data_IF_125020882133
#
_entry.id   IF_125020882133
#
_cell.length_a   1.000
_cell.length_b   1.000
_cell.length_c   1.000
_cell.angle_alpha   90.00
_cell.angle_beta   90.00
_cell.angle_gamma   90.00
#
_symmetry.space_group_name_H-M   'P 1'
#
loop_
_entity.id
_entity.type
_entity.pdbx_description
1 polymer ?
#
# COMPACT_ATOMS: atom_id res chain seq x y z
N UNK A 1 109.07 48.76 37.89
CA UNK A 1 107.92 47.96 38.08
C UNK A 1 107.00 47.89 36.68
N UNK A 2 107.11 46.50 36.07
CA UNK A 2 106.17 45.98 35.16
C UNK A 2 104.91 45.68 35.08
N UNK A 3 103.81 46.27 34.95
CA UNK A 3 102.50 45.69 34.77
C UNK A 3 102.43 44.55 34.04
N UNK A 4 102.11 43.49 34.00
CA UNK A 4 101.90 42.54 32.90
C UNK A 4 100.32 42.46 32.98
N UNK A 5 99.60 42.51 32.17
CA UNK A 5 98.31 42.40 31.95
C UNK A 5 98.15 40.96 30.83
N UNK A 6 97.07 40.23 31.70
CA UNK A 6 96.78 38.80 31.32
C UNK A 6 95.95 39.10 29.95
N UNK A 7 95.88 38.33 28.59
CA UNK A 7 95.24 38.37 27.65
C UNK A 7 93.59 38.31 28.53
N UNK A 8 92.66 38.34 27.73
CA UNK A 8 91.13 38.33 28.22
C UNK A 8 90.49 37.19 27.73
N UNK A 9 90.67 36.40 28.62
CA UNK A 9 89.74 35.04 27.98
C UNK A 9 88.65 35.08 28.12
N UNK A 10 88.05 34.88 26.90
CA UNK A 10 86.51 35.12 26.64
C UNK A 10 85.76 33.18 27.24
N UNK A 11 85.06 33.24 27.83
CA UNK A 11 84.47 31.80 28.37
C UNK A 11 83.29 32.10 27.60
N UNK A 12 82.73 31.01 26.89
CA UNK A 12 81.53 30.98 26.24
C UNK A 12 80.78 29.95 26.79
N UNK A 13 79.86 30.16 27.37
CA UNK A 13 79.08 29.43 28.36
C UNK A 13 77.25 28.84 27.36
N UNK A 14 77.63 27.58 26.76
CA UNK A 14 76.61 27.58 26.22
C UNK A 14 75.77 26.60 27.15
N UNK A 15 73.93 26.77 26.62
CA UNK A 15 73.03 26.04 27.65
C UNK A 15 72.40 24.99 26.13
N UNK A 16 71.94 23.88 26.77
CA UNK A 16 71.27 22.77 26.13
C UNK A 16 69.92 23.51 25.45
N UNK A 17 69.58 22.83 24.83
CA UNK A 17 67.94 23.46 24.10
C UNK A 17 66.77 22.94 25.39
N UNK A 18 65.96 23.64 26.11
CA UNK A 18 64.76 23.09 26.57
C UNK A 18 63.63 23.36 26.23
N UNK A 19 62.87 22.91 25.85
CA UNK A 19 61.32 22.78 25.14
C UNK A 19 60.53 23.81 26.08
N UNK A 20 59.79 24.67 26.03
CA UNK A 20 58.98 25.93 26.53
C UNK A 20 57.75 25.59 26.75
N UNK A 21 57.47 24.81 25.16
CA UNK A 21 55.99 24.64 24.45
C UNK A 21 56.07 23.68 23.86
N UNK A 22 54.86 22.66 23.17
CA UNK A 22 54.47 21.80 22.11
C UNK A 22 52.92 21.60 22.29
N UNK A 23 52.43 21.51 20.84
CA UNK A 23 51.37 21.37 21.02
C UNK A 23 50.61 19.75 21.68
N UNK A 24 49.70 19.86 22.89
CA UNK A 24 49.22 18.61 22.73
C UNK A 24 48.45 17.89 21.82
N UNK A 25 48.17 16.53 22.48
CA UNK A 25 47.84 15.62 21.51
C UNK A 25 46.35 16.05 21.44
N UNK A 26 45.71 15.75 20.16
CA UNK A 26 44.29 16.33 19.70
C UNK A 26 43.77 14.93 18.47
N UNK A 27 42.43 15.28 18.17
CA UNK A 27 42.07 14.82 17.29
C UNK A 27 41.68 15.73 16.20
N UNK A 28 41.62 15.71 14.86
CA UNK A 28 41.31 15.91 13.55
C UNK A 28 40.81 15.45 12.47
N UNK A 29 40.30 16.06 11.50
CA UNK A 29 39.14 15.26 10.70
C UNK A 29 39.79 15.09 9.61
N UNK A 30 39.94 14.15 8.75
CA UNK A 30 40.58 13.65 7.64
C UNK A 30 40.03 14.70 6.07
N UNK A 31 41.07 15.03 5.41
CA UNK A 31 41.13 15.75 4.83
C UNK A 31 40.96 17.56 5.36
N UNK A 32 41.33 17.64 6.56
CA UNK A 32 41.65 18.30 7.12
C UNK A 32 43.50 18.98 7.36
N UNK A 33 43.58 20.24 7.45
CA UNK A 33 45.51 20.21 7.21
C UNK A 33 45.54 20.67 8.97
N UNK A 34 46.59 20.59 9.52
CA UNK A 34 46.87 20.67 11.40
C UNK A 34 48.52 21.26 11.30
N UNK A 35 48.63 21.80 12.55
CA UNK A 35 50.26 22.09 12.24
C UNK A 35 50.84 21.99 13.53
N UNK A 36 51.75 21.15 14.17
CA UNK A 36 52.44 20.56 15.33
C UNK A 36 53.18 21.75 15.30
N UNK A 37 53.69 22.37 16.55
CA UNK A 37 54.39 23.38 16.70
C UNK A 37 55.12 23.19 18.13
N UNK A 38 56.37 23.35 18.25
CA UNK A 38 57.17 23.25 19.28
C UNK A 38 58.16 24.75 19.91
N UNK A 39 58.09 25.44 20.77
CA UNK A 39 59.20 26.28 21.26
C UNK A 39 60.17 25.67 22.36
N UNK A 40 61.46 26.53 21.77
CA UNK A 40 62.39 25.98 22.58
C UNK A 40 63.63 27.12 23.04
N UNK A 41 64.20 26.97 23.83
CA UNK A 41 65.24 28.29 24.36
C UNK A 41 66.92 27.23 24.48
N UNK A 42 67.55 28.10 24.36
CA UNK A 42 69.21 27.56 24.39
C UNK A 42 70.26 28.54 23.61
N UNK A 43 71.55 27.88 23.46
CA UNK A 43 72.35 28.86 22.46
C UNK A 43 71.88 28.46 21.16
N UNK A 44 71.90 29.64 20.93
CA UNK A 44 71.90 29.02 19.01
C UNK A 44 73.39 28.37 18.64
N UNK A 45 72.95 28.23 17.51
CA UNK A 45 71.75 27.94 16.42
C UNK A 45 71.27 26.55 17.32
N UNK A 46 69.71 26.74 16.89
CA UNK A 46 68.96 25.76 17.62
C UNK A 46 68.33 25.06 16.46
N UNK A 47 68.34 23.76 16.03
CA UNK A 47 68.06 22.62 14.91
C UNK A 47 66.59 22.15 15.84
N UNK A 48 65.85 21.79 14.65
CA UNK A 48 64.68 20.82 15.13
C UNK A 48 64.54 19.62 14.00
N UNK A 49 63.90 18.16 14.49
CA UNK A 49 63.99 17.18 13.07
C UNK A 49 62.46 16.56 13.83
N UNK A 50 61.57 16.35 13.36
CA UNK A 50 60.01 15.56 13.51
C UNK A 50 60.68 14.44 13.44
N UNK A 51 59.74 13.60 13.46
CA UNK A 51 59.57 12.22 13.69
C UNK A 51 57.95 11.61 13.96
N UNK A 52 57.50 10.67 13.33
CA UNK A 52 56.44 10.09 13.19
C UNK A 52 56.36 8.76 13.53
N UNK A 53 55.84 7.94 14.50
CA UNK A 53 55.76 6.97 14.83
C UNK A 53 56.83 6.22 14.94
N UNK A 54 58.47 7.26 15.56
CA UNK A 54 59.64 6.45 15.84
C UNK A 54 60.79 6.63 14.62
N UNK A 55 59.99 7.42 13.38
CA UNK A 55 60.35 7.24 12.30
C UNK A 55 60.91 8.92 11.80
N UNK A 56 61.97 8.91 11.74
CA UNK A 56 62.81 10.33 11.40
C UNK A 56 61.75 10.61 10.06
N UNK A 57 61.30 12.01 10.05
CA UNK A 57 60.54 12.97 9.20
C UNK A 57 61.37 13.44 8.38
N UNK A 58 61.88 13.45 7.09
CA UNK A 58 63.35 13.65 6.06
C UNK A 58 63.19 14.98 5.88
N UNK A 59 64.13 16.30 5.98
CA UNK A 59 63.51 17.50 5.89
C UNK A 59 62.54 18.33 6.81
N UNK A 60 61.67 17.46 7.53
CA UNK A 60 61.16 18.54 8.66
C UNK A 60 61.78 18.70 9.55
N UNK A 61 62.94 19.82 9.12
CA UNK A 61 63.44 20.28 10.39
C UNK A 61 63.06 22.10 11.06
N UNK A 62 61.63 22.44 10.40
CA UNK A 62 61.16 23.57 11.07
C UNK A 62 60.60 23.14 12.48
N UNK A 63 60.51 24.44 13.35
CA UNK A 63 59.69 24.42 14.29
C UNK A 63 58.28 23.57 14.21
N UNK A 64 57.36 24.57 13.08
CA UNK A 64 56.58 23.72 13.31
C UNK A 64 56.71 22.61 12.32
N UNK A 65 55.50 21.50 11.76
CA UNK A 65 55.66 20.28 10.96
C UNK A 65 54.08 20.34 10.91
N UNK A 66 53.20 21.26 9.34
CA UNK A 66 52.15 21.10 8.73
C UNK A 66 52.12 19.60 8.00
N UNK A 67 50.85 19.49 8.49
CA UNK A 67 50.44 18.06 7.75
C UNK A 67 49.05 18.67 7.02
N UNK A 68 49.14 18.48 5.55
CA UNK A 68 47.59 18.99 4.99
C UNK A 68 46.98 17.41 3.81
N UNK A 69 45.95 17.79 4.11
CA UNK A 69 44.99 16.90 3.75
C UNK A 69 45.22 15.49 4.28
N UNK A 70 44.86 15.65 5.13
CA UNK A 70 44.80 14.34 6.58
C UNK A 70 44.19 12.96 6.11
N UNK A 71 45.34 11.98 6.46
CA UNK A 71 44.45 10.74 6.23
C UNK A 71 44.62 9.56 7.47
N UNK A 72 44.22 8.83 7.12
CA UNK A 72 43.94 7.66 8.49
C UNK A 72 45.29 7.48 8.62
N UNK A 73 46.29 7.10 7.87
CA UNK A 73 48.02 6.78 7.71
C UNK A 73 48.80 8.29 8.52
N UNK A 74 47.80 9.39 8.65
CA UNK A 74 48.28 10.45 9.53
C UNK A 74 48.39 10.16 10.98
N UNK A 75 47.49 9.48 11.55
CA UNK A 75 47.48 8.86 12.93
C UNK A 75 47.75 8.71 13.39
N UNK A 76 49.26 9.11 14.34
CA UNK A 76 50.32 8.07 14.93
C UNK A 76 50.90 8.88 15.73
N UNK A 77 51.78 9.12 17.40
CA UNK A 77 52.37 9.70 17.98
C UNK A 77 53.83 10.74 16.95
N UNK A 78 53.72 11.85 16.81
CA UNK A 78 54.77 12.60 16.52
C UNK A 78 55.59 13.29 18.08
N UNK A 79 56.84 12.89 17.44
CA UNK A 79 58.29 14.11 18.57
C UNK A 79 58.70 14.94 17.50
N UNK A 80 59.37 15.70 18.37
CA UNK A 80 60.54 16.31 17.73
C UNK A 80 61.81 16.61 18.47
N UNK A 81 62.81 16.15 17.76
CA UNK A 81 64.23 16.64 18.58
C UNK A 81 64.47 17.97 18.45
N UNK A 82 65.13 18.61 19.17
CA UNK A 82 65.73 19.94 19.15
C UNK A 82 67.01 19.86 19.71
N UNK A 83 68.20 20.46 19.05
CA UNK A 83 69.20 20.08 19.08
C UNK A 83 70.42 21.06 18.72
N UNK A 84 71.27 21.41 19.90
CA UNK A 84 72.58 22.50 19.70
C UNK A 84 73.67 22.32 19.87
N UNK A 85 74.48 22.54 19.86
CA UNK A 85 75.92 22.58 20.33
C UNK A 85 75.57 22.10 21.88
N UNK A 86 75.67 22.09 22.74
CA UNK A 86 75.57 21.90 24.11
C UNK A 86 74.84 20.23 24.22
N UNK A 87 74.09 20.25 23.24
CA UNK A 87 73.20 18.91 23.22
C UNK A 87 71.63 19.05 22.44
N UNK A 88 70.99 17.93 23.21
CA UNK A 88 69.31 17.04 22.46
C UNK A 88 68.34 17.27 23.58
N UNK A 89 67.79 17.54 23.17
CA UNK A 89 66.34 17.14 23.84
C UNK A 89 65.14 16.49 23.02
N UNK A 90 64.70 15.96 23.54
CA UNK A 90 63.28 15.09 22.75
C UNK A 90 61.86 15.44 23.44
N UNK A 91 61.07 15.89 22.75
CA UNK A 91 59.70 16.02 23.16
C UNK A 91 59.03 14.96 23.61
N UNK A 92 57.87 15.26 24.28
CA UNK A 92 56.96 14.47 25.13
C UNK A 92 56.17 14.13 23.35
N UNK A 93 55.15 12.95 23.53
CA UNK A 93 54.66 12.31 22.23
C UNK A 93 53.60 13.34 22.03
N UNK A 94 53.31 14.05 21.12
CA UNK A 94 51.85 14.46 20.38
C UNK A 94 51.33 12.85 19.64
N UNK A 95 50.15 13.20 20.23
CA UNK A 95 49.12 11.57 19.58
C UNK A 95 48.16 13.03 18.74
N UNK A 96 48.31 12.39 17.42
CA UNK A 96 47.67 12.95 16.44
C UNK A 96 46.31 11.59 16.07
N UNK A 97 44.93 11.89 16.28
CA UNK A 97 44.09 11.16 15.92
C UNK A 97 43.33 11.39 14.55
N UNK A 98 43.20 10.72 13.91
CA UNK A 98 42.41 11.07 12.39
C UNK A 98 41.28 10.59 12.51
N UNK A 99 39.78 11.29 12.42
CA UNK A 99 38.27 10.99 12.21
C UNK A 99 38.06 10.95 11.22
N UNK A 100 37.30 9.74 10.44
CA UNK A 100 36.77 10.13 9.46
C UNK A 100 35.19 9.97 9.89
N UNK A 101 34.59 11.58 8.70
CA UNK A 101 33.13 11.58 8.73
C UNK A 101 32.15 10.43 8.86
N UNK A 102 31.30 10.55 9.55
CA UNK A 102 30.05 9.38 9.33
C UNK A 102 29.61 9.66 7.57
N UNK A 103 29.88 8.46 6.77
CA UNK A 103 28.90 8.29 5.59
C UNK A 103 28.52 7.28 4.98
N UNK A 104 27.18 7.45 4.34
CA UNK A 104 25.99 6.32 3.83
C UNK A 104 27.10 5.39 2.54
N UNK A 105 27.10 3.76 2.84
CA UNK A 105 27.80 3.14 1.92
C UNK A 105 26.67 2.41 1.39
N UNK A 106 25.44 2.39 1.81
CA UNK A 106 24.59 2.01 0.94
C UNK A 106 23.05 2.61 1.06
N UNK A 107 22.14 3.04 0.34
CA UNK A 107 20.99 3.73 0.70
C UNK A 107 19.92 2.88 1.06
N UNK A 108 19.38 3.82 1.96
CA UNK A 108 18.24 2.39 1.74
C UNK A 108 16.97 2.71 0.67
N UNK A 109 16.15 1.89 0.86
CA UNK A 109 15.22 1.35 -0.57
C UNK A 109 13.84 1.17 -0.39
N UNK A 110 13.37 2.58 -0.86
CA UNK A 110 11.90 2.80 -0.95
C UNK A 110 11.09 1.07 -0.78
N UNK A 111 9.77 0.79 -0.73
CA UNK A 111 9.02 -0.21 -1.15
C UNK A 111 7.36 0.00 -1.15
N UNK A 112 6.75 -0.53 -1.89
CA UNK A 112 5.65 -0.68 -2.02
C UNK A 112 4.84 -1.74 -0.81
N UNK A 113 3.95 -1.32 -0.04
CA UNK A 113 2.88 -2.43 1.06
C UNK A 113 2.13 -2.36 0.98
N UNK A 114 1.55 -3.45 1.76
CA UNK A 114 -0.34 -3.40 1.78
C UNK A 114 -0.44 -3.21 3.27
N UNK A 115 -1.68 -2.84 3.16
CA UNK A 115 -1.86 -2.84 4.97
C UNK A 115 -2.52 -3.89 5.73
N UNK A 116 -1.70 -3.79 6.97
CA UNK A 116 -1.59 -4.74 7.95
C UNK A 116 0.00 -5.24 7.87
N UNK A 117 0.64 -5.16 6.62
CA UNK A 117 1.64 -5.78 6.54
C UNK A 117 2.87 -4.89 7.56
N UNK A 118 4.29 -5.08 6.89
CA UNK A 118 5.47 -4.83 7.80
C UNK A 118 6.43 -3.80 6.40
N UNK A 119 6.70 -2.97 6.73
CA UNK A 119 7.75 -2.45 6.55
C UNK A 119 9.26 -2.10 6.97
N UNK A 120 10.50 -2.54 5.90
CA UNK A 120 12.03 -2.95 6.66
C UNK A 120 13.25 -1.79 6.16
N UNK A 121 13.28 -0.37 6.56
CA UNK A 121 14.66 0.52 5.93
C UNK A 121 15.78 0.07 6.80
N UNK A 122 16.33 -0.30 5.48
CA UNK A 122 18.11 -0.34 6.10
C UNK A 122 19.18 0.81 5.66
N UNK A 123 20.22 1.09 6.63
CA UNK A 123 21.24 1.69 5.50
C UNK A 123 22.51 1.32 6.26
N UNK A 124 23.52 1.48 5.44
CA UNK A 124 24.93 1.10 6.45
C UNK A 124 25.73 2.08 5.75
N UNK A 125 26.47 1.98 7.03
CA UNK A 125 27.23 3.44 7.51
C UNK A 125 28.54 3.26 7.58
N UNK A 126 29.54 4.59 6.94
CA UNK A 126 30.89 4.15 7.55
C UNK A 126 31.36 5.60 8.20
N UNK A 127 32.79 5.44 8.76
CA UNK A 127 32.69 6.26 9.91
C UNK A 127 34.25 5.92 11.16
N UNK A 128 34.34 6.72 11.54
CA UNK A 128 34.96 6.66 13.10
C UNK A 128 33.45 6.40 14.28
N UNK A 129 33.54 5.32 14.66
CA UNK A 129 32.98 5.30 16.03
C UNK A 129 33.12 6.12 17.42
N UNK A 130 31.86 6.34 17.73
CA UNK A 130 30.26 5.67 17.23
C UNK A 130 29.50 6.49 16.17
N UNK A 131 29.28 6.04 15.37
CA UNK A 131 28.14 5.80 14.18
C UNK A 131 26.86 6.22 14.85
N UNK A 132 25.85 7.47 14.81
CA UNK A 132 24.70 7.24 15.31
C UNK A 132 23.73 7.64 14.08
N UNK A 133 22.28 7.47 14.27
CA UNK A 133 21.39 7.23 13.31
C UNK A 133 20.25 7.53 14.33
N UNK A 134 19.30 8.57 13.04
CA UNK A 134 18.07 9.40 13.18
C UNK A 134 17.20 8.93 12.16
N UNK A 135 16.31 8.28 12.33
CA UNK A 135 15.16 8.10 11.40
C UNK A 135 13.93 9.58 11.14
N UNK A 136 13.79 9.62 9.96
CA UNK A 136 12.32 11.15 10.31
C UNK A 136 11.46 10.16 9.17
N UNK A 137 10.41 11.21 9.47
CA UNK A 137 8.95 10.76 8.50
C UNK A 137 8.63 12.16 8.33
N UNK A 138 8.33 12.36 6.95
CA UNK A 138 7.72 13.94 6.24
C UNK A 138 8.52 14.75 7.11
N UNK A 139 9.72 14.54 7.62
CA UNK A 139 11.10 15.73 8.01
C UNK A 139 11.17 16.03 9.21
N UNK A 140 10.11 15.30 10.22
CA UNK A 140 10.01 15.02 11.75
C UNK A 140 10.52 14.13 12.24
N UNK A 141 11.83 13.83 13.24
CA UNK A 141 12.19 12.50 14.07
C UNK A 141 11.43 11.32 14.31
N UNK A 142 11.61 10.34 14.04
CA UNK A 142 10.70 9.38 14.43
C UNK A 142 11.37 9.44 16.01
N UNK A 143 10.67 9.65 16.90
CA UNK A 143 11.23 9.50 18.70
C UNK A 143 11.55 7.86 18.98
N UNK A 144 13.26 7.89 19.45
CA UNK A 144 13.38 6.43 19.44
C UNK A 144 13.61 5.55 18.59
N UNK A 145 13.80 6.11 16.85
CA UNK A 145 14.34 5.58 15.69
C UNK A 145 15.34 5.61 15.17
N UNK A 146 16.47 5.31 16.11
CA UNK A 146 18.37 5.50 16.27
C UNK A 146 19.33 4.37 15.98
N UNK A 147 18.78 3.03 15.47
CA UNK A 147 19.47 2.04 15.27
C UNK A 147 19.47 2.21 13.49
N UNK A 148 20.30 1.06 12.79
CA UNK A 148 20.59 1.25 11.46
C UNK A 148 19.57 0.83 10.50
N UNK A 149 18.51 0.61 10.95
CA UNK A 149 17.44 -0.01 10.59
C UNK A 149 16.26 0.60 11.07
N UNK A 150 15.00 0.74 10.54
CA UNK A 150 13.77 0.98 10.49
C UNK A 150 12.74 -0.60 10.82
N UNK A 151 11.90 -1.20 11.81
CA UNK A 151 10.71 -1.57 11.35
C UNK A 151 9.37 -1.00 11.42
N UNK A 152 8.63 -1.02 10.42
CA UNK A 152 7.38 -0.49 10.96
C UNK A 152 5.88 -1.49 11.02
N UNK A 153 5.52 -2.03 12.22
CA UNK A 153 4.66 -3.26 11.78
C UNK A 153 3.10 -2.52 11.76
N UNK A 154 2.31 -3.56 11.73
CA UNK A 154 0.72 -3.07 10.66
C UNK A 154 0.30 -1.84 10.53
N UNK A 155 1.28 -1.93 9.19
CA UNK A 155 1.28 -1.04 8.14
C UNK A 155 -0.60 -0.26 8.19
N UNK A 156 -0.71 1.09 8.40
CA UNK A 156 -1.99 1.80 8.02
C UNK A 156 -1.56 2.97 6.97
N UNK A 157 -2.74 3.64 6.64
CA UNK A 157 -2.25 4.39 5.76
C UNK A 157 -1.89 5.78 6.33
N UNK A 158 -1.32 5.88 7.42
CA UNK A 158 -1.02 6.69 8.37
C UNK A 158 0.77 6.70 7.98
N UNK A 159 1.35 5.11 7.46
CA UNK A 159 2.66 5.28 7.71
C UNK A 159 3.15 5.38 6.14
N UNK A 160 2.15 5.36 5.19
CA UNK A 160 2.40 5.84 4.25
C UNK A 160 3.28 7.55 3.66
N UNK A 161 4.56 8.07 3.21
CA UNK A 161 5.13 9.47 3.06
C UNK A 161 6.31 8.94 3.09
N UNK A 162 7.23 9.99 2.92
CA UNK A 162 8.89 10.06 3.24
C UNK A 162 9.61 10.16 3.90
N UNK A 163 10.33 8.96 4.03
CA UNK A 163 11.38 8.61 5.08
C UNK A 163 12.81 8.89 4.63
N UNK A 164 13.30 9.34 5.33
CA UNK A 164 15.07 9.41 5.25
C UNK A 164 16.11 9.16 6.94
N UNK A 165 17.09 9.16 6.52
CA UNK A 165 17.98 8.74 7.89
C UNK A 165 19.04 9.81 7.72
N UNK A 166 19.68 10.50 8.86
CA UNK A 166 20.20 11.21 9.52
C UNK A 166 21.43 10.56 9.79
N UNK A 167 22.74 9.96 9.49
CA UNK A 167 24.11 9.62 10.05
C UNK A 167 25.21 10.55 10.53
N UNK A 168 25.23 10.04 11.88
CA UNK A 168 26.68 11.47 12.13
C UNK A 168 27.25 10.37 13.01
N UNK A 169 28.84 11.04 13.10
CA UNK A 169 29.26 11.11 13.92
C UNK A 169 30.00 12.68 14.26
N UNK A 170 31.19 12.24 15.70
CA UNK A 170 31.78 13.64 16.00
C UNK A 170 32.30 14.62 14.89
N UNK A 171 32.85 13.28 13.65
CA UNK A 171 33.78 14.63 12.40
C UNK A 171 32.75 14.94 11.39
N UNK A 172 31.17 14.06 11.58
CA UNK A 172 30.38 14.89 10.59
C UNK A 172 29.07 13.88 10.71
N UNK A 173 28.19 14.57 9.38
CA UNK A 173 26.84 14.02 9.49
C UNK A 173 26.40 13.84 7.89
N UNK A 174 25.33 12.69 7.56
CA UNK A 174 24.87 13.09 6.39
C UNK A 174 23.71 12.68 6.45
N UNK A 175 22.42 12.78 5.42
CA UNK A 175 21.62 12.74 5.05
C UNK A 175 21.40 11.31 4.32
N UNK A 176 20.47 10.82 4.45
CA UNK A 176 19.97 9.60 2.89
C UNK A 176 19.42 10.06 1.94
N UNK A 177 18.93 9.26 1.06
CA UNK A 177 18.41 10.05 0.03
C UNK A 177 17.03 9.25 0.52
N UNK A 178 15.80 10.05 -0.48
CA UNK A 178 14.40 9.96 0.50
C UNK A 178 13.87 8.56 -0.07
N UNK A 179 13.23 8.13 0.56
CA UNK A 179 12.56 6.64 0.33
C UNK A 179 10.84 6.76 0.98
N UNK A 180 10.08 6.20 -0.09
CA UNK A 180 8.63 6.78 -0.20
C UNK A 180 8.53 5.49 0.48
N UNK A 181 7.61 5.13 1.34
CA UNK A 181 6.41 3.97 1.61
C UNK A 181 5.35 4.23 0.65
N UNK A 182 4.81 3.99 0.21
CA UNK A 182 3.15 3.74 -0.07
C UNK A 182 2.46 2.19 0.33
N UNK A 183 1.10 2.57 1.32
CA UNK A 183 0.63 1.47 2.16
C UNK A 183 -0.74 1.63 0.86
N UNK A 184 -0.57 0.58 0.33
CA UNK A 184 -1.64 0.10 -0.45
C UNK A 184 -3.11 -1.02 0.59
N UNK A 185 -4.50 -0.37 0.12
CA UNK A 185 -5.58 -0.81 1.14
C UNK A 185 -6.14 -1.66 -0.36
N UNK A 186 -6.50 -2.99 0.28
CA UNK A 186 -7.05 -3.96 -0.75
C UNK A 186 -9.04 -3.83 -0.87
N UNK A 187 -9.33 -4.12 -1.91
CA UNK A 187 -10.59 -3.64 -1.65
C UNK A 187 -11.68 -4.04 -1.10
N UNK A 188 -12.71 -3.50 -0.35
CA UNK A 188 -13.37 -4.01 0.72
C UNK A 188 -15.45 -3.26 0.12
N UNK A 189 -16.14 -4.24 0.23
CA UNK A 189 -17.40 -3.86 -0.35
C UNK A 189 -17.82 -3.52 0.56
N UNK A 190 -18.65 -2.47 0.64
CA UNK A 190 -19.64 -1.73 1.57
C UNK A 190 -20.74 -1.88 1.22
N UNK A 191 -21.04 -2.07 0.28
CA UNK A 191 -22.46 -2.41 -0.46
C UNK A 191 -22.61 -3.12 -1.46
N UNK A 192 -23.85 -3.84 -1.91
CA UNK A 192 -24.56 -4.42 -2.82
C UNK A 192 -25.85 -4.48 -3.15
N UNK A 193 -26.11 -4.80 -4.36
CA UNK A 193 -27.53 -4.95 -4.58
C UNK A 193 -28.04 -6.80 -4.03
N UNK A 194 -29.31 -6.40 -3.54
CA UNK A 194 -30.14 -7.98 -2.56
C UNK A 194 -30.45 -8.96 -3.85
N UNK A 195 -31.04 -9.65 -4.00
CA UNK A 195 -31.32 -10.63 -4.80
C UNK A 195 -32.69 -10.48 -5.18
N UNK A 196 -33.27 -10.54 -6.42
CA UNK A 196 -34.25 -10.24 -7.01
C UNK A 196 -35.21 -10.89 -7.69
N UNK A 197 -36.22 -10.44 -7.51
CA UNK A 197 -37.49 -10.93 -8.76
C UNK A 197 -38.03 -9.70 -9.77
N UNK A 198 -37.93 -10.48 -10.97
CA UNK A 198 -37.76 -9.53 -11.75
C UNK A 198 -39.27 -10.16 -13.26
N UNK A 199 -40.17 -9.51 -13.86
CA UNK A 199 -40.64 -9.65 -14.67
C UNK A 199 -39.63 -9.89 -16.01
N UNK A 200 -40.29 -10.96 -17.02
CA UNK A 200 -39.74 -10.91 -17.91
C UNK A 200 -39.90 -9.87 -19.03
N UNK A 201 -38.75 -9.30 -19.75
CA UNK A 201 -39.33 -8.44 -20.74
C UNK A 201 -38.60 -6.77 -19.82
N UNK A 202 -38.76 -6.81 -18.35
CA UNK A 202 -38.10 -5.69 -17.60
C UNK A 202 -36.74 -5.24 -17.42
N UNK A 203 -36.66 -4.51 -16.81
CA UNK A 203 -34.81 -3.78 -17.23
C UNK A 203 -34.44 -3.98 -15.53
N UNK A 204 -33.32 -3.83 -15.23
CA UNK A 204 -33.14 -3.80 -13.91
C UNK A 204 -31.10 -3.61 -13.90
N UNK A 205 -30.50 -2.87 -12.58
CA UNK A 205 -29.63 -2.74 -11.90
C UNK A 205 -29.53 -3.52 -10.86
N UNK A 206 -27.53 -4.04 -11.63
CA UNK A 206 -27.13 -5.01 -9.96
C UNK A 206 -25.80 -3.60 -9.83
N UNK A 207 -25.88 -3.48 -8.81
CA UNK A 207 -24.42 -2.59 -8.20
C UNK A 207 -24.03 -3.22 -6.99
N UNK A 208 -22.57 -2.77 -6.94
CA UNK A 208 -21.74 -2.30 -6.19
C UNK A 208 -20.80 -1.30 -5.55
N UNK A 209 -20.88 -0.93 -4.07
CA UNK A 209 -19.34 0.12 -4.00
C UNK A 209 -18.61 -0.08 -3.23
N UNK A 210 -17.76 -0.02 -3.25
CA UNK A 210 -16.34 -0.36 -2.79
C UNK A 210 -15.51 0.68 -2.32
N UNK A 211 -14.33 0.19 -1.63
CA UNK A 211 -13.52 1.11 -0.79
C UNK A 211 -12.08 0.73 -1.26
N UNK A 212 -11.01 1.47 -1.48
CA UNK A 212 -9.89 0.64 -1.36
C UNK A 212 -8.31 1.31 -2.56
N UNK A 213 -7.58 0.89 -2.46
CA UNK A 213 -6.66 1.53 -3.10
C UNK A 213 -6.92 1.89 -4.46
N UNK A 214 -7.10 2.76 -5.26
CA UNK A 214 -7.15 3.58 -6.37
C UNK A 214 -5.65 2.64 -7.41
N UNK A 215 -6.18 2.07 -8.49
CA UNK A 215 -7.73 1.83 -9.35
C UNK A 215 -8.21 0.45 -8.79
N UNK A 216 -9.55 0.70 -8.99
CA UNK A 216 -10.44 -0.24 -8.44
C UNK A 216 -10.97 -1.57 -9.86
N UNK A 217 -10.69 -2.35 -10.06
CA UNK A 217 -10.85 -2.78 -11.04
C UNK A 217 -11.90 -4.29 -10.66
N UNK A 218 -13.47 -4.14 -12.01
CA UNK A 218 -14.61 -5.06 -11.49
C UNK A 218 -14.65 -6.06 -12.54
N UNK A 219 -15.31 -7.23 -12.41
CA UNK A 219 -15.19 -7.94 -13.18
C UNK A 219 -16.51 -9.02 -12.98
N UNK A 220 -17.70 -8.54 -13.84
CA UNK A 220 -19.24 -9.34 -13.38
C UNK A 220 -18.55 -10.61 -13.85
N UNK A 221 -19.75 -12.21 -13.00
CA UNK A 221 -19.85 -13.08 -13.68
C UNK A 221 -20.96 -13.70 -13.23
N UNK A 222 -21.57 -14.64 -13.82
CA UNK A 222 -23.22 -15.15 -14.15
C UNK A 222 -22.97 -17.04 -14.01
N UNK A 223 -23.65 -17.17 -13.08
CA UNK A 223 -23.53 -18.65 -12.65
C UNK A 223 -22.18 -19.09 -12.73
N UNK A 224 -20.92 -18.07 -12.13
CA UNK A 224 -19.95 -18.55 -12.01
C UNK A 224 -18.67 -18.48 -13.48
N UNK A 225 -19.89 -18.13 -14.61
CA UNK A 225 -18.86 -17.50 -15.97
C UNK A 225 -18.86 -16.31 -15.90
N UNK A 226 -17.47 -15.87 -16.61
CA UNK A 226 -17.08 -14.47 -16.41
C UNK A 226 -17.96 -14.09 -18.16
N UNK A 227 -18.72 -12.46 -17.39
CA UNK A 227 -19.61 -11.98 -18.69
C UNK A 227 -18.13 -10.93 -19.17
N UNK A 228 -18.01 -10.94 -20.20
CA UNK A 228 -16.66 -10.65 -21.09
C UNK A 228 -17.48 -9.03 -21.48
N UNK A 229 -16.64 -7.50 -20.72
CA UNK A 229 -16.80 -6.20 -20.73
C UNK A 229 -17.39 -5.76 -19.93
N UNK A 230 -18.23 -7.11 -19.10
CA UNK A 230 -18.55 -6.23 -17.56
C UNK A 230 -17.95 -5.74 -16.72
N UNK A 231 -17.12 -4.68 -16.30
CA UNK A 231 -15.88 -3.72 -16.03
C UNK A 231 -16.35 -2.85 -15.08
N UNK A 232 -17.33 -2.25 -15.08
CA UNK A 232 -17.87 -1.59 -14.08
C UNK A 232 -18.83 -1.84 -12.79
N UNK A 233 -18.61 -0.56 -11.89
CA UNK A 233 -19.29 -1.18 -10.55
C UNK A 233 -20.68 -1.61 -10.65
N UNK A 234 -21.83 -1.75 -11.74
CA UNK A 234 -22.58 -1.76 -11.92
C UNK A 234 -23.31 -2.61 -13.31
N UNK A 235 -24.02 -3.74 -13.42
CA UNK A 235 -24.45 -4.19 -14.43
C UNK A 235 -25.80 -4.31 -14.78
N UNK A 236 -26.15 -3.28 -15.83
CA UNK A 236 -27.44 -3.26 -16.26
C UNK A 236 -27.84 -4.75 -17.21
N UNK A 237 -29.16 -5.24 -16.83
CA UNK A 237 -30.03 -6.26 -17.84
C UNK A 237 -30.95 -5.27 -18.17
N UNK A 238 -30.83 -5.71 -19.46
CA UNK A 238 -32.18 -5.00 -20.04
C UNK A 238 -33.12 -6.10 -21.07
N UNK A 239 -34.05 -5.73 -20.65
CA UNK A 239 -35.26 -6.48 -21.89
C UNK A 239 -34.50 -7.99 -20.91
N UNK A 240 -34.90 -8.18 -19.66
CA UNK A 240 -34.87 -9.74 -19.36
C UNK A 240 -35.41 -10.86 -19.73
N UNK A 241 -34.83 -12.09 -20.14
CA UNK A 241 -35.18 -13.53 -20.47
C UNK A 241 -35.05 -14.57 -19.41
N UNK A 242 -35.54 -15.36 -19.70
CA UNK A 242 -35.59 -16.48 -18.67
C UNK A 242 -34.36 -16.75 -18.17
N UNK A 243 -33.75 -16.91 -19.28
CA UNK A 243 -32.17 -17.76 -19.51
C UNK A 243 -31.26 -16.17 -18.50
N UNK A 244 -31.73 -15.16 -18.49
CA UNK A 244 -30.76 -14.47 -17.42
C UNK A 244 -31.14 -14.73 -15.84
N UNK A 245 -32.11 -15.50 -15.57
CA UNK A 245 -31.87 -15.92 -14.00
C UNK A 245 -30.91 -16.61 -13.78
N UNK A 246 -30.33 -16.31 -13.28
CA UNK A 246 -28.94 -17.15 -12.63
C UNK A 246 -28.33 -16.25 -11.20
N UNK A 247 -27.58 -17.10 -10.75
CA UNK A 247 -26.46 -16.22 -9.88
C UNK A 247 -25.29 -15.11 -10.08
N UNK A 248 -25.48 -14.37 -10.01
CA UNK A 248 -24.66 -12.96 -10.28
C UNK A 248 -23.20 -12.81 -9.09
N UNK A 249 -22.27 -12.43 -9.95
CA UNK A 249 -20.78 -11.70 -8.75
C UNK A 249 -20.16 -11.17 -9.43
N UNK A 250 -19.68 -10.23 -8.37
CA UNK A 250 -18.43 -8.82 -9.08
C UNK A 250 -17.64 -9.52 -8.51
N UNK A 251 -16.42 -10.24 -8.77
CA UNK A 251 -14.66 -9.43 -8.33
C UNK A 251 -14.22 -8.19 -8.59
N UNK A 252 -13.60 -7.71 -7.83
CA UNK A 252 -13.08 -6.64 -7.90
C UNK A 252 -11.61 -6.43 -6.90
N UNK A 253 -10.79 -5.77 -7.72
CA UNK A 253 -9.38 -6.11 -7.38
C UNK A 253 -8.56 -4.66 -7.51
N UNK A 254 -7.76 -5.09 -7.24
CA UNK A 254 -6.43 -3.33 -6.92
C UNK A 254 -5.09 -4.60 -6.62
N UNK A 255 -3.75 -3.69 -6.74
CA UNK A 255 -2.27 -4.19 -6.41
C UNK A 255 -2.54 -4.64 -5.24
N UNK A 256 -3.31 -4.80 -4.40
CA UNK A 256 -3.16 -4.63 -2.69
C UNK A 256 -4.10 -6.48 -2.58
N UNK A 257 -5.10 -6.56 -3.76
CA UNK A 257 -5.59 -7.64 -2.48
C UNK A 257 -7.14 -7.81 -3.94
N UNK A 258 -7.88 -8.80 -3.65
CA UNK A 258 -9.07 -9.20 -4.69
C UNK A 258 -10.53 -9.87 -3.48
N UNK A 259 -11.37 -9.12 -3.18
CA UNK A 259 -12.68 -9.18 -3.09
C UNK A 259 -14.18 -9.99 -3.53
N UNK A 260 -14.34 -10.90 -3.56
CA UNK A 260 -16.12 -11.23 -4.29
C UNK A 260 -16.97 -10.66 -3.65
N UNK A 261 -17.99 -9.86 -3.98
CA UNK A 261 -19.18 -10.42 -3.79
C UNK A 261 -20.08 -11.16 -3.17
N UNK A 262 -21.19 -11.14 -2.99
CA UNK A 262 -22.08 -12.13 -1.76
C UNK A 262 -23.06 -12.43 -3.56
N UNK A 263 -23.60 -13.67 -3.21
CA UNK A 263 -24.69 -13.85 -4.12
C UNK A 263 -25.71 -12.79 -4.58
N UNK A 264 -26.21 -12.41 -6.15
CA UNK A 264 -27.24 -11.57 -5.91
C UNK A 264 -27.85 -12.76 -7.27
N UNK A 265 -29.02 -13.40 -6.70
CA UNK A 265 -30.04 -14.30 -7.22
C UNK A 265 -30.73 -13.48 -8.04
N UNK A 266 -30.70 -13.45 -9.42
CA UNK A 266 -32.05 -13.26 -10.21
C UNK A 266 -32.75 -13.67 -10.65
N UNK A 267 -34.47 -13.88 -10.25
CA UNK A 267 -35.52 -14.84 -10.67
C UNK A 267 -35.84 -14.01 -12.08
N UNK A 268 -36.05 -14.57 -12.78
CA UNK A 268 -36.86 -14.19 -13.98
C UNK A 268 -38.68 -14.52 -13.69
N UNK A 269 -39.33 -14.06 -13.42
CA UNK A 269 -40.32 -14.45 -13.61
C UNK A 269 -41.36 -14.32 -15.05
N UNK A 270 -41.79 -15.35 -15.20
CA UNK A 270 -42.61 -15.20 -16.89
C UNK A 270 -44.18 -14.99 -16.40
N UNK A 271 -44.87 -13.73 -17.25
CA UNK A 271 -46.12 -13.29 -17.24
C UNK A 271 -47.08 -14.58 -17.46
N UNK A 272 -48.13 -14.97 -16.70
CA UNK A 272 -49.36 -15.31 -16.99
C UNK A 272 -50.00 -15.47 -18.45
N UNK A 273 -49.93 -16.54 -19.31
CA UNK A 273 -50.90 -16.03 -20.67
C UNK A 273 -51.50 -17.50 -21.40
N UNK A 274 -52.54 -17.27 -21.54
CA UNK A 274 -53.30 -18.29 -22.46
C UNK A 274 -52.88 -19.16 -23.62
N UNK A 275 -52.41 -20.27 -23.49
CA UNK A 275 -52.30 -21.02 -24.49
C UNK A 275 -53.23 -21.35 -25.28
N UNK A 276 -54.55 -22.04 -24.75
CA UNK A 276 -55.30 -22.38 -25.56
C UNK A 276 -56.61 -21.51 -24.46
N UNK A 277 -56.98 -21.47 -25.65
CA UNK A 277 -58.87 -20.71 -25.47
C UNK A 277 -59.95 -21.93 -25.06
N UNK A 278 -60.83 -21.37 -24.08
CA UNK A 278 -61.66 -22.24 -24.10
C UNK A 278 -62.83 -22.27 -25.10
N UNK A 279 -63.56 -23.57 -25.60
CA UNK A 279 -63.91 -23.69 -26.52
C UNK A 279 -65.71 -23.25 -25.81
N UNK A 280 -66.57 -23.07 -26.34
CA UNK A 280 -68.13 -22.65 -26.23
C UNK A 280 -68.83 -24.05 -27.14
N UNK A 281 -69.87 -24.43 -27.26
CA UNK A 281 -70.77 -24.99 -27.95
C UNK A 281 -71.88 -25.28 -27.43
N UNK A 282 -73.49 -25.71 -28.28
CA UNK A 282 -74.55 -25.77 -28.47
C UNK A 282 -74.67 -27.71 -27.73
N UNK A 283 -74.85 -27.56 -26.42
CA UNK A 283 -75.17 -28.89 -25.47
C UNK A 283 -76.94 -29.05 -25.27
N UNK A 284 -77.54 -30.53 -25.25
CA UNK A 284 -78.62 -31.04 -25.08
C UNK A 284 -78.81 -30.92 -23.05
N UNK A 285 -80.14 -30.35 -23.09
CA UNK A 285 -80.19 -30.44 -21.17
C UNK A 285 -80.10 -31.99 -20.59
N UNK A 286 -79.02 -31.84 -19.78
CA UNK A 286 -78.42 -33.40 -18.87
C UNK A 286 -77.64 -33.54 -19.90
N UNK A 287 -76.87 -33.15 -20.16
CA UNK A 287 -75.34 -33.35 -20.58
C UNK A 287 -74.09 -32.62 -19.88
N UNK A 288 -73.29 -33.13 -20.15
CA UNK A 288 -72.04 -32.12 -19.68
C UNK A 288 -71.48 -31.12 -20.17
N UNK A 289 -71.22 -30.00 -19.77
CA UNK A 289 -70.40 -29.15 -20.27
C UNK A 289 -68.74 -29.18 -19.78
N UNK A 290 -68.02 -29.31 -20.76
CA UNK A 290 -66.25 -29.18 -20.21
C UNK A 290 -65.65 -28.00 -20.89
N UNK A 291 -65.29 -26.85 -20.46
CA UNK A 291 -64.36 -25.85 -20.80
C UNK A 291 -63.23 -26.09 -20.09
N UNK A 292 -62.20 -26.14 -21.08
CA UNK A 292 -60.76 -26.45 -20.59
C UNK A 292 -59.42 -24.94 -21.32
N UNK A 293 -58.80 -24.61 -20.23
CA UNK A 293 -57.86 -23.73 -21.17
C UNK A 293 -56.47 -24.13 -20.33
N UNK A 294 -55.92 -23.74 -21.50
CA UNK A 294 -53.98 -23.97 -21.25
C UNK A 294 -53.39 -22.63 -21.13
N UNK A 295 -53.10 -22.64 -19.92
CA UNK A 295 -51.93 -21.41 -19.30
C UNK A 295 -50.21 -22.07 -19.29
N UNK A 296 -49.59 -21.02 -19.76
CA UNK A 296 -48.02 -20.95 -19.30
C UNK A 296 -47.91 -19.96 -18.59
N UNK A 297 -46.53 -19.64 -18.20
CA UNK A 297 -46.23 -19.04 -17.06
C UNK A 297 -45.29 -18.91 -15.78
N UNK A 298 -44.69 -18.55 -15.04
CA UNK A 298 -44.14 -18.70 -14.19
C UNK A 298 -45.25 -19.23 -12.70
N UNK A 299 -44.71 -20.51 -12.47
CA UNK A 299 -46.20 -20.81 -10.86
C UNK A 299 -45.46 -19.95 -9.76
N UNK A 300 -46.60 -19.85 -8.85
CA UNK A 300 -48.27 -20.93 -9.15
C UNK A 300 -48.82 -19.95 -9.85
N UNK A 301 -49.57 -20.39 -10.91
CA UNK A 301 -50.76 -19.42 -11.58
C UNK A 301 -52.07 -20.09 -11.28
N UNK A 302 -53.21 -19.72 -11.05
CA UNK A 302 -54.14 -19.19 -10.59
C UNK A 302 -54.99 -19.15 -11.43
N UNK A 303 -56.13 -19.52 -11.26
CA UNK A 303 -57.99 -19.56 -12.14
C UNK A 303 -59.01 -19.04 -11.73
N UNK A 304 -59.63 -18.30 -12.06
CA UNK A 304 -60.91 -17.89 -12.29
C UNK A 304 -61.93 -17.72 -12.99
N UNK A 305 -63.02 -18.52 -13.41
CA UNK A 305 -64.25 -19.00 -14.22
C UNK A 305 -65.04 -17.65 -13.96
N UNK A 306 -65.80 -17.14 -14.70
CA UNK A 306 -66.93 -15.90 -14.76
C UNK A 306 -67.87 -16.30 -15.77
N UNK A 307 -69.22 -16.14 -15.93
CA UNK A 307 -70.29 -16.42 -16.67
C UNK A 307 -70.69 -15.33 -16.51
N UNK A 308 -71.21 -14.67 -17.83
CA UNK A 308 -71.87 -13.07 -17.89
C UNK A 308 -71.28 -12.13 -16.79
N UNK A 309 -70.06 -12.14 -16.85
CA UNK A 309 -69.13 -11.28 -16.16
C UNK A 309 -69.17 -11.44 -14.45
N UNK A 310 -70.06 -12.40 -14.19
CA UNK A 310 -70.17 -12.45 -12.38
C UNK A 310 -69.45 -13.84 -12.46
N UNK A 311 -68.21 -13.48 -11.30
CA UNK A 311 -67.93 -15.33 -10.71
C UNK A 311 -68.56 -16.15 -10.62
N UNK A 312 -67.88 -17.11 -11.03
CA UNK A 312 -68.22 -18.71 -10.63
C UNK A 312 -67.56 -19.04 -9.23
N UNK A 313 -68.05 -19.19 -8.02
CA UNK A 313 -67.32 -19.33 -6.85
C UNK A 313 -67.03 -20.47 -6.80
N UNK A 314 -65.45 -20.84 -6.53
CA UNK A 314 -64.84 -21.86 -6.40
C UNK A 314 -64.45 -22.74 -7.84
N UNK A 315 -64.60 -22.20 -8.45
CA UNK A 315 -63.76 -22.49 -10.22
C UNK A 315 -62.99 -21.78 -10.47
N UNK A 316 -61.86 -22.51 -9.71
CA UNK A 316 -60.34 -22.37 -9.62
C UNK A 316 -59.38 -23.29 -10.22
N UNK A 317 -59.87 -24.04 -10.96
CA UNK A 317 -58.93 -24.63 -12.20
C UNK A 317 -59.14 -24.11 -13.61
N UNK A 318 -57.74 -24.87 -14.03
CA UNK A 318 -57.94 -24.56 -15.43
C UNK A 318 -59.16 -25.60 -16.39
N UNK A 319 -59.55 -26.12 -15.83
CA UNK A 319 -61.17 -26.68 -16.24
C UNK A 319 -62.20 -26.55 -15.44
N UNK A 320 -63.37 -26.45 -16.09
CA UNK A 320 -64.83 -26.05 -15.70
C UNK A 320 -65.53 -26.78 -15.77
N UNK A 321 -66.57 -27.75 -15.36
CA UNK A 321 -67.16 -28.89 -15.42
C UNK A 321 -68.48 -28.71 -15.09
N UNK A 322 -69.47 -28.63 -15.78
CA UNK A 322 -70.81 -28.34 -15.50
C UNK A 322 -71.39 -29.55 -15.81
N UNK A 323 -72.34 -30.40 -14.57
CA UNK A 323 -73.18 -31.74 -14.95
C UNK A 323 -74.13 -31.32 -15.22
N UNK A 324 -74.88 -32.01 -15.44
CA UNK A 324 -76.47 -32.39 -16.13
C UNK A 324 -76.90 -30.78 -16.21
N UNK A 325 -76.45 -30.39 -17.58
CA UNK A 325 -76.97 -28.78 -17.75
C UNK A 325 -77.98 -27.95 -18.15
N UNK A 326 -78.85 -27.42 -18.09
CA UNK A 326 -80.16 -27.03 -18.46
C UNK A 326 -80.54 -25.58 -19.04
N UNK A 327 -81.30 -24.96 -18.96
CA UNK A 327 -81.21 -23.49 -19.52
C UNK A 327 -80.39 -22.42 -18.94
N UNK A 328 -80.77 -22.60 -17.85
CA UNK A 328 -79.24 -21.60 -16.84
C UNK A 328 -78.24 -21.36 -16.75
N UNK A 329 -77.66 -22.91 -17.58
CA UNK A 329 -76.23 -22.91 -17.15
C UNK A 329 -75.92 -22.35 -19.14
N UNK A 330 -76.90 -21.30 -19.98
CA UNK A 330 -76.28 -20.66 -21.24
C UNK A 330 -75.51 -19.29 -20.51
N UNK A 331 -75.10 -19.05 -21.50
CA UNK A 331 -74.16 -17.96 -21.07
C UNK A 331 -72.95 -17.30 -21.73
N UNK A 332 -72.30 -16.49 -21.35
CA UNK A 332 -70.97 -16.50 -22.03
C UNK A 332 -69.56 -16.68 -21.10
N UNK A 333 -68.96 -17.75 -21.20
CA UNK A 333 -67.85 -17.73 -19.98
C UNK A 333 -66.57 -17.22 -20.65
N UNK A 334 -65.65 -16.87 -19.71
CA UNK A 334 -64.36 -16.77 -19.69
C UNK A 334 -63.33 -16.76 -17.88
N UNK A 335 -62.18 -16.89 -17.90
CA UNK A 335 -61.57 -17.45 -17.78
C UNK A 335 -60.12 -16.40 -16.77
N UNK A 336 -60.19 -15.88 -15.94
CA UNK A 336 -59.11 -15.03 -15.83
C UNK A 336 -57.58 -15.68 -15.05
N UNK A 337 -56.76 -16.07 -15.85
CA UNK A 337 -55.60 -16.44 -15.34
C UNK A 337 -54.69 -15.59 -14.64
N UNK A 338 -53.87 -16.25 -13.56
CA UNK A 338 -53.30 -14.80 -13.04
C UNK A 338 -51.90 -15.73 -12.69
N UNK A 339 -50.79 -14.95 -12.31
CA UNK A 339 -49.73 -14.99 -11.63
C UNK A 339 -49.13 -13.78 -10.89
N UNK A 340 -48.40 -14.03 -10.28
CA UNK A 340 -47.90 -12.58 -9.47
C UNK A 340 -47.14 -11.03 -10.51
N UNK A 341 -46.99 -11.92 -11.84
CA UNK A 341 -46.47 -10.68 -12.43
C UNK A 341 -47.66 -10.40 -13.49
N UNK A 342 -48.80 -11.18 -13.75
CA UNK A 342 -49.63 -10.64 -14.80
C UNK A 342 -51.16 -11.15 -14.42
N UNK A 343 -52.15 -10.78 -14.93
CA UNK A 343 -53.55 -11.05 -15.70
C UNK A 343 -53.74 -11.52 -16.74
N UNK A 344 -54.05 -12.39 -17.45
CA UNK A 344 -54.69 -12.92 -18.78
C UNK A 344 -56.11 -13.40 -18.93
N UNK A 345 -57.38 -12.69 -19.28
CA UNK A 345 -58.15 -12.69 -19.95
C UNK A 345 -58.77 -14.03 -20.93
N UNK A 346 -59.01 -14.60 -20.66
CA UNK A 346 -59.77 -15.67 -21.84
C UNK A 346 -60.86 -14.99 -23.18
N UNK A 347 -60.53 -15.24 -23.93
CA UNK A 347 -61.87 -14.98 -24.93
C UNK A 347 -63.04 -15.70 -24.47
N UNK A 348 -64.45 -15.03 -25.03
CA UNK A 348 -65.81 -15.84 -24.69
C UNK A 348 -65.72 -16.73 -24.82
N UNK A 349 -66.49 -17.86 -24.50
CA UNK A 349 -66.74 -19.26 -24.68
C UNK A 349 -68.58 -19.38 -24.51
N UNK A 350 -68.86 -19.17 -25.63
CA UNK A 350 -70.33 -19.18 -25.40
C UNK A 350 -71.16 -20.60 -25.53
N UNK A 351 -71.99 -21.00 -24.23
CA UNK A 351 -72.06 -22.07 -24.10
C UNK A 351 -74.24 -21.60 -24.27
N UNK A 352 -75.01 -23.04 -25.23
CA UNK A 352 -76.27 -22.52 -25.50
C UNK A 352 -76.49 -24.14 -24.92
N UNK A 353 -77.67 -24.50 -24.15
CA UNK A 353 -78.32 -25.33 -23.66
C UNK A 353 -79.70 -25.50 -24.77
N UNK A 354 -79.98 -26.26 -25.47
CA UNK A 354 -81.64 -26.75 -26.20
C UNK A 354 -81.90 -28.07 -25.40
N UNK A 355 -83.59 -27.55 -25.78
CA UNK A 355 -84.35 -28.87 -24.83
C UNK A 355 -84.20 -29.80 -26.20
N UNK A 356 -83.91 -30.56 -25.16
CA UNK A 356 -84.15 -32.20 -26.20
C UNK A 356 -85.23 -32.52 -26.79
#
# INVERSE_FOLDING_TARGET
SGAVISEKVLLDITSPPVIISLTESFSAIKGESVELAVSAVGTDPITYQWAKGGVVLDGQTKKSLKISDLKQSDADEYKVFVVNEAGRVESDPIKLTVSQPATIVSQPVGSDSILGQSATFSVVAAGSEPINFQWFFDDEPIEGKTESNISLDNLSAKNGGVYHVMVSNHAGVQKSDVIVLNVAAPPAILEQSESISVVEGDSIELKVSAVGSQPLAYQWSKGGVVLEGATDPSLFLNNIQPSDGDAYRVAISNDAGRVESETMNVTVVQPATIVAQPVGGSFVAGEEVLLVVTAAGSEPISFQWYVDDEKIEGAKAGTLKIENVDAFVTGSYHVVVSNHASEAMSTLAAVSVNSP
#
